data_IF_370097481048
#
_entry.id   IF_370097481048
#
_cell.length_a   1.000
_cell.length_b   1.000
_cell.length_c   1.000
_cell.angle_alpha   90.00
_cell.angle_beta   90.00
_cell.angle_gamma   90.00
#
_symmetry.space_group_name_H-M   'P 1'
#
loop_
_entity.id
_entity.type
_entity.pdbx_description
1 polymer ?
#
# COMPACT_ATOMS: atom_id res chain seq x y z
N UNK A 1 4.31 22.29 16.24
CA UNK A 1 4.74 21.08 15.03
C UNK A 1 6.05 20.54 15.57
N UNK A 2 5.84 19.42 15.86
CA UNK A 2 7.41 18.54 16.18
C UNK A 2 8.47 19.15 14.63
N UNK A 3 9.61 19.62 14.99
CA UNK A 3 10.77 19.99 14.10
C UNK A 3 11.19 18.57 13.68
N UNK A 4 11.25 18.19 12.31
CA UNK A 4 11.73 16.83 11.82
C UNK A 4 13.07 16.95 11.14
N UNK A 5 13.42 18.59 10.78
CA UNK A 5 14.24 19.44 10.04
C UNK A 5 15.77 19.53 10.93
N UNK A 6 15.56 19.54 12.33
CA UNK A 6 17.32 19.96 13.10
C UNK A 6 17.52 18.21 13.65
N UNK A 7 18.40 18.91 14.16
CA UNK A 7 19.11 17.22 14.99
C UNK A 7 18.20 17.01 15.86
N UNK A 8 18.65 15.56 16.03
CA UNK A 8 17.71 15.01 17.22
C UNK A 8 18.66 14.25 18.01
N UNK A 9 17.89 14.54 19.16
CA UNK A 9 19.19 14.04 20.79
C UNK A 9 17.93 13.02 21.13
N UNK A 10 18.47 12.38 22.04
CA UNK A 10 18.27 11.45 23.13
C UNK A 10 17.13 10.27 22.27
N UNK A 11 17.46 9.93 20.94
CA UNK A 11 16.79 8.88 20.01
C UNK A 11 16.26 7.62 20.77
N UNK A 12 15.02 7.27 20.94
CA UNK A 12 14.60 5.78 21.17
C UNK A 12 13.11 5.82 20.88
N UNK A 13 13.62 3.88 20.51
CA UNK A 13 12.43 3.47 20.66
C UNK A 13 11.70 2.79 21.59
N UNK A 14 10.44 2.98 21.29
CA UNK A 14 9.39 2.33 23.04
C UNK A 14 8.61 1.31 22.18
N UNK A 15 8.36 0.33 22.81
CA UNK A 15 7.36 -0.69 22.67
C UNK A 15 6.56 -0.54 23.74
N UNK A 16 5.00 -0.43 23.35
CA UNK A 16 3.77 -0.26 24.07
C UNK A 16 3.13 -1.77 24.08
N UNK A 17 2.69 -2.38 24.96
CA UNK A 17 1.55 -3.18 24.50
C UNK A 17 0.22 -2.79 24.22
N UNK A 18 -0.83 -2.78 23.88
CA UNK A 18 -1.95 -2.45 23.50
C UNK A 18 -3.20 -3.67 23.56
N UNK A 19 -4.09 -3.54 24.47
CA UNK A 19 -5.21 -4.32 24.93
C UNK A 19 -5.77 -4.28 23.34
N UNK A 20 -6.30 -5.65 22.77
CA UNK A 20 -7.04 -5.66 21.32
C UNK A 20 -8.57 -5.06 21.97
N UNK A 21 -9.02 -5.67 23.31
CA UNK A 21 -10.29 -5.67 23.19
C UNK A 21 -10.97 -4.36 23.67
N UNK A 22 -10.43 -3.20 24.00
CA UNK A 22 -10.35 -1.87 24.57
C UNK A 22 -9.36 -0.83 24.04
N UNK A 23 -8.29 -1.05 23.82
CA UNK A 23 -7.01 -0.11 22.85
C UNK A 23 -6.42 -0.04 23.81
N UNK A 24 -6.69 0.34 25.02
CA UNK A 24 -5.84 0.62 26.09
C UNK A 24 -4.30 0.10 26.10
N UNK A 25 -3.59 1.01 26.37
CA UNK A 25 -2.01 0.80 26.22
C UNK A 25 -1.60 0.64 27.52
N UNK A 26 -0.56 -0.62 27.94
CA UNK A 26 -0.02 -1.21 28.87
C UNK A 26 1.47 -0.97 29.28
N UNK A 27 2.20 -1.13 29.63
CA UNK A 27 3.84 -1.67 30.07
C UNK A 27 4.41 -1.97 28.97
N UNK A 28 5.54 -1.32 28.62
CA UNK A 28 6.45 -1.28 27.39
C UNK A 28 6.97 -2.83 27.66
N UNK A 29 7.09 -3.59 26.37
CA UNK A 29 8.46 -4.42 25.91
C UNK A 29 9.57 -4.06 26.20
N UNK A 30 10.36 -4.21 27.56
CA UNK A 30 11.73 -3.63 27.44
C UNK A 30 12.33 -4.56 26.62
N UNK A 31 12.48 -5.67 26.43
CA UNK A 31 13.16 -6.30 25.82
C UNK A 31 13.51 -6.75 24.20
N UNK A 32 12.88 -5.98 23.83
CA UNK A 32 12.90 -5.33 22.10
C UNK A 32 14.30 -4.55 22.09
N UNK A 33 15.26 -5.37 21.40
CA UNK A 33 16.67 -4.90 21.09
C UNK A 33 16.70 -4.11 19.82
N UNK A 34 16.33 -4.74 18.69
CA UNK A 34 16.35 -3.71 17.79
C UNK A 34 14.99 -3.95 16.50
N UNK A 35 14.81 -3.59 15.67
CA UNK A 35 13.50 -4.19 14.81
C UNK A 35 14.10 -3.77 13.28
N UNK A 36 12.78 -3.22 12.38
CA UNK A 36 12.52 -2.65 10.97
C UNK A 36 10.73 -2.61 11.13
N UNK A 37 10.03 -2.12 10.32
CA UNK A 37 8.79 -1.53 9.75
C UNK A 37 9.47 -0.96 8.53
N UNK A 38 8.12 -1.60 7.35
CA UNK A 38 7.96 -1.56 6.68
C UNK A 38 6.44 -1.45 5.88
N UNK A 39 6.60 0.46 5.39
CA UNK A 39 5.19 0.79 5.05
C UNK A 39 5.15 0.31 3.24
N UNK A 40 4.39 -0.63 3.24
CA UNK A 40 3.85 -0.85 1.64
C UNK A 40 2.55 -0.25 0.75
N UNK A 41 2.25 0.40 -0.21
CA UNK A 41 1.10 0.19 -0.97
C UNK A 41 0.77 -0.87 -1.77
N UNK A 42 1.39 -1.49 -2.27
CA UNK A 42 1.42 -2.73 -3.12
C UNK A 42 1.09 -4.18 -2.36
N UNK A 43 1.02 -4.30 -0.84
CA UNK A 43 0.90 -5.49 0.48
C UNK A 43 -0.11 -5.21 0.53
N UNK A 44 -1.28 -6.25 1.28
CA UNK A 44 -2.14 -6.46 1.69
C UNK A 44 -2.69 -5.98 3.12
N UNK A 45 -1.40 -5.80 3.61
CA UNK A 45 -0.99 -5.40 5.34
C UNK A 45 -0.83 -4.06 5.13
N UNK A 46 -0.41 -3.59 4.20
CA UNK A 46 0.43 -2.05 4.54
C UNK A 46 1.43 -1.65 5.24
N UNK A 47 1.30 -2.46 6.06
CA UNK A 47 2.38 -2.35 7.46
C UNK A 47 2.91 -3.71 7.91
N UNK A 48 4.20 -4.27 8.35
CA UNK A 48 5.06 -5.10 8.52
C UNK A 48 6.05 -4.82 9.18
N UNK A 49 6.17 -5.65 9.78
CA UNK A 49 7.74 -5.25 10.99
C UNK A 49 8.28 -6.46 11.49
N UNK A 50 9.21 -6.35 11.49
CA UNK A 50 10.36 -7.40 12.23
C UNK A 50 11.28 -7.07 13.76
N UNK A 51 11.38 -7.76 14.54
CA UNK A 51 11.88 -7.14 15.78
C UNK A 51 12.67 -8.48 16.77
N UNK A 52 13.76 -8.18 16.82
CA UNK A 52 14.32 -8.92 18.17
C UNK A 52 14.14 -8.72 19.56
N UNK A 53 13.85 -9.73 20.03
CA UNK A 53 13.72 -9.20 21.34
C UNK A 53 14.80 -10.73 22.23
N UNK A 54 15.31 -10.21 23.40
CA UNK A 54 16.19 -11.11 24.32
C UNK A 54 15.78 -10.44 25.47
N UNK A 55 14.98 -11.44 26.69
CA UNK A 55 14.89 -11.59 28.20
C UNK A 55 14.44 -12.33 28.39
N UNK A 56 13.79 -12.65 29.99
CA UNK A 56 14.06 -13.58 30.82
C UNK A 56 12.56 -14.60 30.42
N UNK A 57 12.26 -13.73 29.70
CA UNK A 57 10.57 -14.24 29.55
C UNK A 57 10.03 -13.84 27.86
N UNK A 58 9.04 -14.61 27.54
CA UNK A 58 8.57 -14.47 26.20
C UNK A 58 7.84 -13.49 26.40
N UNK A 59 8.27 -12.49 25.04
CA UNK A 59 6.98 -11.38 25.29
C UNK A 59 5.27 -11.77 24.74
N UNK A 60 4.64 -11.61 25.25
CA UNK A 60 3.11 -11.80 25.35
C UNK A 60 2.57 -11.39 24.15
N UNK A 61 2.32 -12.33 22.75
CA UNK A 61 1.34 -11.95 21.64
C UNK A 61 0.07 -12.15 21.78
N UNK A 62 -0.66 -11.76 22.76
CA UNK A 62 -2.10 -12.29 22.44
C UNK A 62 -2.99 -10.59 22.53
N UNK A 63 -2.36 -9.53 22.73
CA UNK A 63 -2.04 -8.32 22.47
C UNK A 63 -1.48 -7.45 20.89
N UNK A 64 -1.83 -6.35 20.65
CA UNK A 64 -1.18 -6.02 19.79
C UNK A 64 0.06 -5.28 20.27
N UNK A 65 1.03 -4.57 19.93
CA UNK A 65 2.25 -3.80 20.02
C UNK A 65 2.10 -2.85 19.49
N UNK A 66 2.30 -1.77 19.55
CA UNK A 66 2.55 -0.20 18.96
C UNK A 66 4.05 0.10 19.71
N UNK A 67 4.28 0.96 18.71
CA UNK A 67 5.87 0.98 18.08
C UNK A 67 6.31 2.61 18.46
N UNK A 68 6.45 3.30 19.38
CA UNK A 68 7.17 4.38 18.81
C UNK A 68 8.46 5.02 18.75
N UNK A 69 8.93 6.13 18.27
CA UNK A 69 10.07 6.79 18.43
C UNK A 69 9.74 7.97 19.04
N UNK A 70 10.70 8.17 19.89
CA UNK A 70 10.88 9.44 20.97
C UNK A 70 12.05 10.26 20.71
N UNK A 71 12.55 11.40 20.51
CA UNK A 71 13.36 12.22 20.59
C UNK A 71 13.33 13.54 20.82
N UNK A 72 14.44 13.88 21.61
CA UNK A 72 14.07 15.84 21.51
C UNK A 72 14.84 16.57 20.11
N UNK A 73 13.96 17.43 19.88
CA UNK A 73 14.12 18.80 18.65
C UNK A 73 15.41 19.60 19.46
N UNK A 74 15.58 20.22 18.35
CA UNK A 74 16.76 20.88 18.37
C UNK A 74 16.17 22.18 19.44
N UNK A 75 15.23 22.41 19.95
CA UNK A 75 14.20 23.26 20.97
C UNK A 75 14.21 22.74 21.97
N UNK A 76 14.19 21.73 22.49
CA UNK A 76 14.26 20.80 23.39
C UNK A 76 12.80 20.61 23.85
N UNK A 77 12.09 20.40 22.84
CA UNK A 77 10.66 19.77 22.93
C UNK A 77 10.89 18.44 22.71
N UNK A 78 9.89 17.54 23.35
CA UNK A 78 9.91 16.25 23.69
C UNK A 78 9.52 15.71 22.55
N UNK A 79 9.37 14.94 21.07
CA UNK A 79 8.82 14.17 20.37
C UNK A 79 8.28 12.76 20.95
N UNK A 80 7.09 12.95 21.14
CA UNK A 80 6.67 10.85 21.17
C UNK A 80 5.86 10.81 20.10
N UNK A 81 6.21 9.52 19.13
CA UNK A 81 5.55 9.83 17.25
C UNK A 81 5.22 8.24 17.40
N UNK A 82 3.70 7.69 17.39
CA UNK A 82 3.40 6.19 17.19
C UNK A 82 4.22 5.92 15.55
N UNK A 83 4.74 5.08 15.57
CA UNK A 83 4.84 4.65 13.56
C UNK A 83 4.18 3.46 13.40
N UNK A 84 3.54 2.57 14.22
CA UNK A 84 2.81 1.48 14.01
C UNK A 84 2.36 0.70 15.44
N UNK A 85 1.24 0.12 14.92
CA UNK A 85 0.46 -0.83 15.76
C UNK A 85 -0.27 -2.21 15.32
N UNK A 86 0.65 -3.34 15.38
CA UNK A 86 0.67 -4.33 14.70
C UNK A 86 0.77 -5.57 16.11
N UNK A 87 -0.27 -6.49 15.70
CA UNK A 87 -0.18 -8.03 15.91
C UNK A 87 1.47 -8.80 15.52
N UNK A 88 1.67 -9.34 16.71
CA UNK A 88 2.95 -10.18 16.54
C UNK A 88 2.33 -11.23 17.09
N UNK A 89 3.41 -11.99 15.93
CA UNK A 89 3.87 -13.59 16.21
C UNK A 89 5.19 -13.68 15.98
N UNK A 90 5.68 -14.88 16.92
CA UNK A 90 7.26 -15.41 16.99
C UNK A 90 7.30 -16.13 15.53
N UNK A 91 8.27 -15.96 15.03
CA UNK A 91 9.15 -16.74 14.10
C UNK A 91 10.02 -17.61 13.92
N UNK A 92 10.66 -16.78 15.18
CA UNK A 92 11.71 -17.82 15.91
C UNK A 92 12.43 -17.79 17.27
N UNK A 93 12.34 -18.55 17.78
CA UNK A 93 12.24 -18.49 19.41
C UNK A 93 13.83 -19.48 20.26
N UNK A 94 14.80 -18.97 20.60
CA UNK A 94 15.95 -19.85 20.97
C UNK A 94 15.69 -19.74 22.26
N UNK A 95 15.70 -20.87 22.90
CA UNK A 95 16.13 -20.71 24.86
C UNK A 95 17.89 -20.96 24.93
N UNK A 96 18.56 -20.31 25.82
CA UNK A 96 20.12 -20.64 26.06
C UNK A 96 19.87 -20.21 27.95
N UNK A 97 20.46 -21.45 28.25
CA UNK A 97 20.58 -21.64 29.98
C UNK A 97 21.70 -20.92 29.92
N UNK A 98 21.49 -20.17 30.92
CA UNK A 98 23.03 -19.12 31.80
C UNK A 98 23.00 -19.05 32.76
N UNK A 99 24.03 -18.67 33.84
CA UNK A 99 24.29 -18.99 34.65
C UNK A 99 23.21 -18.75 35.74
N UNK A 100 22.14 -17.42 35.38
CA UNK A 100 20.87 -16.63 36.15
C UNK A 100 20.06 -17.30 35.79
N UNK A 101 19.72 -18.41 34.79
CA UNK A 101 18.31 -18.88 34.56
C UNK A 101 18.42 -19.17 32.95
N UNK A 102 17.60 -19.09 32.16
CA UNK A 102 16.68 -18.89 31.01
C UNK A 102 17.01 -18.04 30.71
N UNK A 103 17.18 -17.57 29.38
CA UNK A 103 17.11 -16.69 28.84
C UNK A 103 16.21 -16.89 26.99
N UNK A 104 15.23 -16.55 26.57
CA UNK A 104 14.86 -16.79 25.20
C UNK A 104 15.76 -15.18 24.29
N UNK A 105 15.29 -15.64 23.47
CA UNK A 105 15.63 -14.43 22.14
C UNK A 105 15.21 -15.25 20.77
N UNK A 106 14.48 -14.06 20.17
CA UNK A 106 14.50 -14.41 18.92
C UNK A 106 14.01 -13.57 17.96
N UNK A 107 12.99 -14.04 16.90
CA UNK A 107 12.31 -12.61 16.01
C UNK A 107 10.58 -13.04 16.40
N UNK A 108 10.23 -11.51 16.68
CA UNK A 108 8.54 -11.77 16.14
C UNK A 108 8.25 -10.75 14.67
N UNK A 109 7.41 -11.32 13.83
CA UNK A 109 7.03 -10.98 13.18
C UNK A 109 5.97 -10.26 13.16
N UNK A 110 5.72 -8.74 12.80
CA UNK A 110 4.57 -7.72 13.16
C UNK A 110 3.89 -7.66 11.74
N UNK A 111 2.05 -7.48 12.10
CA UNK A 111 1.38 -7.46 10.82
C UNK A 111 0.34 -6.22 11.45
N UNK A 112 0.10 -5.78 10.56
CA UNK A 112 -0.87 -4.43 10.64
C UNK A 112 -2.39 -4.69 11.00
N UNK A 113 -3.20 -3.80 11.77
CA UNK A 113 -4.72 -4.64 12.53
C UNK A 113 -5.41 -5.20 10.81
N UNK A 114 -5.24 -4.75 10.05
CA UNK A 114 -5.94 -5.16 8.22
C UNK A 114 -5.70 -6.34 8.49
N UNK A 115 -4.46 -7.18 9.27
CA UNK A 115 -4.52 -8.66 9.47
C UNK A 115 -5.53 -8.87 10.37
N UNK A 116 -6.32 -8.77 10.88
CA UNK A 116 -8.22 -9.40 11.24
C UNK A 116 -8.97 -9.23 10.30
N UNK A 117 -9.04 -7.94 9.51
CA UNK A 117 -9.94 -7.87 8.46
C UNK A 117 -9.26 -9.52 7.32
N UNK A 118 -8.35 -9.22 6.91
CA UNK A 118 -7.60 -10.74 6.03
C UNK A 118 -8.24 -11.93 6.83
N UNK A 119 -8.06 -12.44 7.74
CA UNK A 119 -8.02 -13.54 8.57
C UNK A 119 -9.70 -14.20 8.90
N UNK A 120 -10.35 -13.14 9.17
CA UNK A 120 -11.91 -13.03 9.02
C UNK A 120 -12.38 -13.55 7.68
N UNK A 121 -12.92 -14.97 7.13
CA UNK A 121 -13.30 -14.85 6.41
C UNK A 121 -14.90 -15.43 5.90
N UNK A 122 -15.64 -15.34 5.34
CA UNK A 122 -17.07 -15.92 4.68
C UNK A 122 -17.25 -16.88 4.61
N UNK A 123 -17.95 -18.23 5.37
CA UNK A 123 -18.19 -19.78 5.16
C UNK A 123 -18.97 -19.93 4.65
N UNK A 124 -19.91 -18.73 3.71
CA UNK A 124 -20.64 -19.25 2.70
C UNK A 124 -20.42 -17.77 1.94
N UNK A 125 -21.10 -17.98 0.36
CA UNK A 125 -20.94 -16.51 -0.78
C UNK A 125 -22.11 -15.36 0.53
N UNK A 126 -21.27 -14.77 -0.32
CA UNK A 126 -21.88 -13.31 0.59
C UNK A 126 -22.39 -12.15 -0.33
N UNK A 127 -23.45 -11.81 -0.59
CA UNK A 127 -24.04 -10.36 -1.36
C UNK A 127 -23.91 -9.39 -0.93
N UNK A 128 -23.38 -8.61 -1.30
CA UNK A 128 -23.55 -7.11 -1.21
C UNK A 128 -24.39 -6.18 -2.20
N UNK A 129 -25.70 -5.66 -1.34
CA UNK A 129 -27.19 -5.48 -2.48
C UNK A 129 -26.94 -4.01 -3.25
N UNK A 130 -27.75 -4.01 -4.11
CA UNK A 130 -28.13 -2.99 -5.13
C UNK A 130 -28.28 -2.02 -3.91
N UNK A 131 -27.93 -0.41 -4.52
CA UNK A 131 -28.31 0.26 -3.22
C UNK A 131 -28.04 0.63 -2.07
N UNK A 132 -27.03 -0.29 -1.76
CA UNK A 132 -26.20 -0.30 -0.23
C UNK A 132 -25.08 0.64 -0.63
N UNK A 133 -24.78 1.63 0.63
CA UNK A 133 -24.34 2.33 0.44
C UNK A 133 -22.69 1.73 0.36
N UNK A 134 -21.44 1.82 -0.54
CA UNK A 134 -20.48 0.87 -0.32
C UNK A 134 -19.61 1.32 1.08
N UNK A 135 -19.40 2.80 1.45
CA UNK A 135 -18.70 3.47 2.11
C UNK A 135 -19.57 2.58 3.66
N UNK A 136 -20.17 3.04 3.65
CA UNK A 136 -21.26 2.57 5.42
C UNK A 136 -21.04 1.04 5.59
N UNK A 137 -21.11 0.30 4.48
CA UNK A 137 -20.65 -1.33 4.57
C UNK A 137 -19.74 -1.73 4.95
N UNK A 138 -18.56 -1.00 4.18
CA UNK A 138 -17.05 -1.08 4.43
C UNK A 138 -16.54 -1.13 5.68
N UNK A 139 -17.54 0.16 6.81
CA UNK A 139 -17.56 0.51 8.10
C UNK A 139 -18.13 -0.38 9.19
N UNK A 140 -19.12 -0.68 8.59
CA UNK A 140 -19.87 -1.79 9.19
C UNK A 140 -19.15 -3.08 9.15
N UNK A 141 -18.28 -3.60 8.55
CA UNK A 141 -17.62 -4.67 8.11
C UNK A 141 -16.68 -4.68 9.17
N UNK A 142 -15.77 -3.67 9.18
CA UNK A 142 -14.38 -3.20 10.11
C UNK A 142 -15.08 -3.39 11.56
N UNK A 143 -15.76 -2.15 11.91
CA UNK A 143 -16.59 -2.30 12.97
C UNK A 143 -16.50 -3.56 13.63
N UNK A 144 -17.61 -4.30 12.74
CA UNK A 144 -17.83 -5.87 13.17
C UNK A 144 -16.82 -7.10 13.60
N UNK A 145 -15.64 -6.46 14.06
CA UNK A 145 -14.57 -7.33 14.51
C UNK A 145 -13.78 -6.44 15.59
N UNK A 146 -14.26 -5.43 15.74
CA UNK A 146 -13.64 -4.69 17.09
C UNK A 146 -12.62 -3.48 16.54
N UNK A 147 -12.27 -3.04 15.30
CA UNK A 147 -11.62 -2.20 14.71
C UNK A 147 -12.63 -0.64 14.55
N UNK A 148 -11.38 0.05 14.89
CA UNK A 148 -11.37 1.36 14.73
C UNK A 148 -11.05 1.74 13.30
N UNK A 149 -12.05 3.17 12.76
CA UNK A 149 -12.22 3.47 11.47
C UNK A 149 -12.27 4.71 11.69
N UNK A 150 -11.79 5.57 10.62
CA UNK A 150 -11.54 6.50 10.71
C UNK A 150 -12.21 7.07 8.54
N UNK A 151 -13.17 7.56 8.47
CA UNK A 151 -13.45 7.84 6.89
C UNK A 151 -14.01 9.01 6.19
N UNK A 152 -13.84 9.14 5.38
CA UNK A 152 -14.81 10.43 4.62
C UNK A 152 -16.09 9.83 4.12
N UNK A 153 -17.49 10.31 5.01
CA UNK A 153 -18.33 9.87 4.06
C UNK A 153 -18.52 10.37 3.03
N UNK A 154 -19.44 9.51 2.27
CA UNK A 154 -19.89 9.40 0.64
C UNK A 154 -21.28 8.78 0.40
N UNK A 155 -21.33 9.51 -0.16
CA UNK A 155 -23.59 8.81 -1.24
C UNK A 155 -23.67 8.06 -2.27
N UNK A 156 -22.14 7.57 -2.61
CA UNK A 156 -22.39 6.70 -3.20
C UNK A 156 -22.57 5.49 -3.29
N UNK A 157 -23.83 4.74 -3.76
CA UNK A 157 -24.45 3.65 -3.73
C UNK A 157 -24.25 2.87 -4.65
N UNK A 158 -24.09 1.11 -4.63
CA UNK A 158 -23.93 0.02 -5.83
C UNK A 158 -25.04 -0.07 -6.50
N UNK A 159 -24.78 0.21 -7.96
CA UNK A 159 -25.51 0.16 -9.19
C UNK A 159 -26.48 -1.09 -9.34
N UNK A 160 -25.88 -2.47 -8.49
CA UNK A 160 -25.85 -3.91 -9.32
C UNK A 160 -25.64 -4.73 -8.07
N UNK A 161 -26.29 -5.90 -7.64
CA UNK A 161 -25.87 -7.01 -6.76
C UNK A 161 -24.61 -7.74 -6.75
N UNK A 162 -23.59 -7.76 -6.01
CA UNK A 162 -22.44 -7.98 -6.17
C UNK A 162 -21.87 -8.87 -5.30
N UNK A 163 -21.92 -10.86 -5.62
CA UNK A 163 -21.77 -11.88 -5.47
C UNK A 163 -20.48 -12.43 -4.86
N UNK A 164 -19.94 -12.88 -3.99
CA UNK A 164 -18.51 -12.72 -3.13
C UNK A 164 -18.64 -14.62 -2.85
N UNK A 165 -17.53 -15.29 -3.54
CA UNK A 165 -17.16 -16.42 -3.15
C UNK A 165 -17.13 -16.70 -1.86
N UNK A 166 -17.78 -18.30 -1.50
CA UNK A 166 -17.20 -18.87 -0.30
C UNK A 166 -15.79 -18.70 0.19
N UNK A 167 -15.25 -18.15 1.19
CA UNK A 167 -13.57 -18.13 1.84
C UNK A 167 -13.00 -16.66 1.30
N UNK A 168 -13.79 -15.78 0.94
CA UNK A 168 -13.57 -14.53 0.70
C UNK A 168 -12.96 -13.69 1.75
N UNK A 169 -11.93 -13.01 2.22
CA UNK A 169 -11.97 -12.56 3.64
C UNK A 169 -12.72 -11.08 3.37
N UNK A 170 -12.84 -10.45 5.06
CA UNK A 170 -13.72 -9.27 4.85
C UNK A 170 -12.59 -7.90 4.53
N UNK A 171 -10.94 -8.55 4.41
CA UNK A 171 -10.35 -7.09 3.58
C UNK A 171 -10.81 -6.84 2.57
N UNK A 172 -10.90 -8.28 1.44
CA UNK A 172 -11.26 -8.32 -0.04
C UNK A 172 -12.16 -7.25 -0.40
N UNK A 173 -13.11 -7.55 0.63
CA UNK A 173 -14.76 -7.13 0.46
C UNK A 173 -14.19 -5.96 0.80
N UNK A 174 -14.03 -5.38 1.83
CA UNK A 174 -13.51 -3.78 2.25
C UNK A 174 -13.21 -3.14 0.92
N UNK A 175 -11.68 -3.46 0.30
CA UNK A 175 -11.08 -3.13 -0.85
C UNK A 175 -11.48 -2.96 -2.06
N UNK A 176 -12.96 -4.31 -1.84
CA UNK A 176 -13.68 -4.03 -3.50
C UNK A 176 -14.50 -2.82 -3.06
N UNK A 177 -15.22 -3.18 -1.68
CA UNK A 177 -16.27 -1.75 -1.47
C UNK A 177 -15.38 -0.19 -1.83
N UNK A 178 -14.28 -0.19 -1.40
CA UNK A 178 -13.66 0.87 -1.38
C UNK A 178 -13.24 1.34 -3.05
N UNK A 179 -13.08 0.26 -3.55
CA UNK A 179 -12.54 0.87 -5.28
C UNK A 179 -13.95 1.12 -5.79
N UNK A 180 -14.85 0.85 -5.62
CA UNK A 180 -16.68 0.72 -6.12
C UNK A 180 -17.07 1.85 -5.78
N UNK A 181 -16.54 2.71 -4.93
CA UNK A 181 -16.83 4.68 -4.52
C UNK A 181 -16.04 4.61 -4.53
N UNK A 182 -15.01 4.85 -5.60
CA UNK A 182 -13.48 5.31 -5.87
C UNK A 182 -12.96 5.78 -4.67
N UNK A 183 -12.98 5.18 -3.77
CA UNK A 183 -11.57 5.07 -2.64
C UNK A 183 -10.30 4.22 -2.77
N UNK A 184 -9.26 4.74 -2.35
CA UNK A 184 -8.07 4.03 -1.81
C UNK A 184 -8.52 2.72 -1.04
N UNK A 185 -7.23 1.63 -1.39
CA UNK A 185 -7.74 0.44 -0.54
C UNK A 185 -7.44 0.91 0.66
N UNK A 186 -7.92 0.29 2.04
CA UNK A 186 -7.69 0.52 3.04
C UNK A 186 -6.25 0.75 3.49
N UNK A 187 -6.07 1.28 4.44
CA UNK A 187 -4.82 1.57 4.72
C UNK A 187 -4.70 1.90 6.61
N UNK A 188 -4.12 1.39 7.54
CA UNK A 188 -4.07 1.65 9.10
C UNK A 188 -3.42 2.44 9.11
N UNK A 189 -3.47 3.71 9.98
CA UNK A 189 -2.87 4.74 10.86
C UNK A 189 -1.97 4.28 11.59
N UNK A 190 -0.99 4.89 12.40
CA UNK A 190 0.05 4.50 13.38
C UNK A 190 -0.69 3.89 14.91
N UNK A 191 -1.85 4.70 14.67
CA UNK A 191 -2.23 3.95 16.01
C UNK A 191 -3.39 2.61 15.99
N UNK A 192 -3.91 2.21 14.60
CA UNK A 192 -4.31 0.98 14.25
C UNK A 192 -6.09 1.16 13.71
N UNK A 193 -5.88 2.37 13.56
CA UNK A 193 -6.91 2.82 13.08
C UNK A 193 -7.01 2.31 11.36
N UNK A 194 -8.03 2.30 10.75
CA UNK A 194 -8.75 1.80 9.93
C UNK A 194 -8.99 2.79 9.25
N UNK A 195 -8.20 3.49 7.86
CA UNK A 195 -8.60 5.12 7.12
C UNK A 195 -9.13 4.45 6.16
N UNK A 196 -10.27 4.84 5.07
CA UNK A 196 -11.31 5.25 4.00
C UNK A 196 -10.98 6.37 3.66
N UNK A 197 -10.45 6.46 2.36
CA UNK A 197 -10.28 8.29 2.19
C UNK A 197 -10.60 7.93 0.34
N UNK A 198 -10.72 8.91 -0.17
CA UNK A 198 -11.27 8.93 -1.76
C UNK A 198 -10.06 8.74 -2.42
N UNK A 199 -9.76 8.19 -3.29
CA UNK A 199 -8.85 8.43 -3.81
C UNK A 199 -8.32 9.74 -4.55
N UNK A 200 -7.07 10.22 -4.30
CA UNK A 200 -7.09 11.69 -5.32
C UNK A 200 -5.64 11.27 -5.89
N UNK A 201 -5.81 11.83 -6.81
CA UNK A 201 -4.25 11.71 -8.16
C UNK A 201 -3.24 13.11 -7.25
N UNK A 202 -2.07 12.13 -7.60
CA UNK A 202 -1.05 13.31 -7.17
C UNK A 202 -0.63 14.19 -7.44
N UNK A 203 -0.91 14.18 -8.58
CA UNK A 203 -0.65 15.21 -9.71
C UNK A 203 -1.11 16.80 -9.15
N UNK A 204 -2.31 16.53 -8.39
CA UNK A 204 -3.25 17.58 -7.62
C UNK A 204 -2.70 18.21 -6.08
N UNK A 205 -1.92 16.95 -5.77
CA UNK A 205 -1.88 17.37 -4.20
C UNK A 205 -0.40 18.14 -4.40
N UNK A 206 -0.71 18.86 -2.83
CA UNK A 206 0.71 19.47 -2.76
C UNK A 206 1.51 18.56 -1.71
N UNK A 207 2.81 18.41 -1.84
CA UNK A 207 3.65 17.26 -1.52
C UNK A 207 3.67 17.60 -0.23
N UNK A 208 3.16 16.84 1.06
CA UNK A 208 3.32 16.24 1.82
C UNK A 208 4.67 16.77 2.71
N UNK A 209 5.51 16.27 2.18
CA UNK A 209 6.97 16.21 2.40
C UNK A 209 7.76 16.70 1.37
N UNK A 210 8.71 18.00 1.20
CA UNK A 210 9.69 17.87 -0.26
C UNK A 210 11.42 17.70 0.96
N UNK A 211 12.37 16.26 0.43
CA UNK A 211 13.27 16.28 0.04
C UNK A 211 14.14 17.61 -0.85
N UNK A 212 14.94 17.98 -0.41
CA UNK A 212 16.52 18.64 -1.18
C UNK A 212 17.67 18.26 -0.89
N UNK A 213 18.49 18.57 -1.64
CA UNK A 213 19.76 18.27 -1.50
C UNK A 213 20.26 19.67 -1.16
N UNK A 214 20.00 20.01 0.25
CA UNK A 214 20.48 21.00 0.48
C UNK A 214 20.57 20.94 2.41
N UNK A 215 21.02 21.79 3.06
CA UNK A 215 21.62 21.61 4.65
C UNK A 215 20.44 21.14 5.31
N UNK A 216 19.53 21.60 5.50
CA UNK A 216 17.85 21.43 6.00
C UNK A 216 17.36 20.38 5.40
N UNK A 217 17.81 19.36 4.60
CA UNK A 217 16.98 18.21 4.09
C UNK A 217 18.08 16.84 4.71
N UNK A 218 17.66 16.12 5.43
CA UNK A 218 18.76 15.48 6.25
C UNK A 218 18.16 14.26 5.31
N UNK A 219 18.11 13.90 4.12
CA UNK A 219 18.48 12.84 2.72
C UNK A 219 19.70 13.20 2.66
N UNK A 220 20.43 11.80 2.38
CA UNK A 220 21.76 11.21 1.87
C UNK A 220 21.66 11.71 0.41
N UNK A 221 22.90 11.87 -0.02
CA UNK A 221 23.22 12.56 -1.31
C UNK A 221 23.15 11.31 -2.44
N UNK A 222 22.78 10.11 -2.23
CA UNK A 222 22.48 9.23 -2.99
C UNK A 222 21.13 9.14 -3.84
N UNK A 223 20.88 9.38 -4.58
CA UNK A 223 19.18 9.01 -5.27
C UNK A 223 19.52 8.29 -6.37
N UNK A 224 18.28 6.93 -6.51
CA UNK A 224 18.12 5.77 -7.58
C UNK A 224 17.13 6.39 -8.15
N UNK A 225 17.31 6.23 -9.50
CA UNK A 225 15.92 6.42 -10.58
C UNK A 225 15.98 5.44 -11.22
N UNK A 226 14.63 4.28 -11.50
CA UNK A 226 14.56 3.22 -12.15
C UNK A 226 12.90 3.50 -13.21
N UNK A 227 13.42 2.84 -14.02
CA UNK A 227 12.72 3.17 -15.10
C UNK A 227 12.42 2.01 -15.75
N UNK A 228 11.58 0.54 -15.20
CA UNK A 228 11.65 -0.35 -15.67
C UNK A 228 10.87 -0.28 -16.69
N UNK A 229 10.23 -0.09 -18.24
CA UNK A 229 9.53 -0.41 -19.02
C UNK A 229 9.60 -2.00 -20.11
N UNK A 230 10.50 -2.12 -19.32
CA UNK A 230 11.26 -3.36 -20.44
C UNK A 230 10.00 -4.51 -20.48
N UNK A 231 8.94 -5.18 -19.08
CA UNK A 231 7.88 -5.52 -19.23
C UNK A 231 6.45 -4.61 -19.63
N UNK A 232 6.73 -3.49 -19.60
CA UNK A 232 5.42 -2.61 -20.29
C UNK A 232 4.63 -3.30 -21.34
N UNK A 233 3.86 -3.94 -21.49
CA UNK A 233 2.96 -4.27 -22.88
C UNK A 233 2.74 -2.77 -23.56
N UNK A 234 2.85 -3.00 -24.87
CA UNK A 234 2.39 -1.92 -25.91
C UNK A 234 1.09 -2.51 -27.08
N UNK A 235 1.04 -3.82 -26.88
CA UNK A 235 -0.19 -4.78 -27.37
C UNK A 235 -0.96 -5.42 -26.31
N UNK A 236 -2.60 -5.17 -26.63
CA UNK A 236 -3.30 -5.55 -25.66
C UNK A 236 -3.95 -6.71 -26.74
N UNK A 237 -4.41 -7.91 -26.34
CA UNK A 237 -5.12 -8.42 -26.82
C UNK A 237 -6.42 -9.16 -26.19
N UNK A 238 -7.47 -9.33 -26.36
CA UNK A 238 -9.03 -9.55 -25.24
C UNK A 238 -9.33 -10.62 -26.19
N UNK A 239 -9.94 -11.91 -25.55
CA UNK A 239 -10.82 -12.90 -26.67
C UNK A 239 -11.64 -12.91 -25.46
N UNK A 240 -12.83 -12.55 -26.23
CA UNK A 240 -14.34 -12.96 -25.80
C UNK A 240 -14.54 -14.34 -26.20
N UNK A 241 -14.66 -15.49 -25.43
CA UNK A 241 -14.78 -16.79 -25.62
C UNK A 241 -16.76 -17.52 -24.79
N UNK A 242 -16.93 -18.13 -25.98
CA UNK A 242 -18.24 -18.61 -25.01
C UNK A 242 -18.32 -19.44 -26.24
N UNK A 243 -19.81 -20.35 -25.63
CA UNK A 243 -20.43 -21.65 -26.61
C UNK A 243 -21.35 -20.80 -28.06
N UNK A 244 -21.44 -19.31 -27.93
CA UNK A 244 -22.16 -18.51 -29.02
C UNK A 244 -21.70 -17.47 -29.50
N UNK A 245 -20.05 -17.51 -29.21
CA UNK A 245 -19.66 -15.92 -29.90
C UNK A 245 -18.03 -16.40 -29.33
N UNK A 246 -16.95 -16.22 -30.25
CA UNK A 246 -15.93 -16.36 -30.13
C UNK A 246 -15.49 -14.86 -30.88
N UNK A 247 -14.97 -13.64 -30.22
CA UNK A 247 -14.66 -12.42 -30.82
C UNK A 247 -13.30 -11.67 -30.42
N UNK A 248 -12.63 -11.20 -30.88
CA UNK A 248 -11.34 -11.00 -30.31
C UNK A 248 -11.61 -9.29 -30.93
N UNK A 249 -10.90 -8.67 -29.79
CA UNK A 249 -10.28 -6.83 -29.78
C UNK A 249 -8.71 -6.85 -29.64
N UNK A 250 -8.03 -6.13 -29.93
CA UNK A 250 -6.44 -5.74 -30.31
C UNK A 250 -6.98 -4.21 -29.39
N UNK A 251 -5.62 -3.73 -29.14
CA UNK A 251 -5.81 -2.36 -28.76
C UNK A 251 -4.23 -2.14 -28.84
N UNK A 252 -3.36 -1.16 -29.91
CA UNK A 252 -1.79 -1.12 -29.65
C UNK A 252 -1.67 0.46 -29.66
N UNK A 253 -0.21 0.51 -28.73
CA UNK A 253 0.14 1.84 -28.06
C UNK A 253 1.34 2.32 -29.18
N UNK A 254 0.51 3.28 -30.20
CA UNK A 254 1.48 3.53 -31.26
C UNK A 254 2.85 4.23 -31.21
N UNK A 255 2.08 5.38 -30.33
CA UNK A 255 3.03 6.58 -29.91
C UNK A 255 3.00 7.07 -28.37
N UNK A 256 3.69 8.18 -27.90
CA UNK A 256 3.55 9.18 -27.01
C UNK A 256 4.20 8.22 -25.72
N UNK A 257 4.72 7.43 -25.87
CA UNK A 257 5.30 6.30 -24.37
C UNK A 257 6.23 5.77 -24.80
N UNK A 258 7.08 5.77 -23.73
CA UNK A 258 8.74 5.02 -23.58
C UNK A 258 8.56 3.21 -24.34
N UNK A 259 7.31 2.98 -24.01
CA UNK A 259 6.93 1.60 -24.42
C UNK A 259 6.14 1.24 -25.25
N UNK A 260 5.88 2.56 -26.27
CA UNK A 260 5.28 2.34 -27.79
C UNK A 260 5.88 1.68 -28.50
N UNK A 261 5.12 1.56 -29.67
CA UNK A 261 5.68 0.43 -30.96
C UNK A 261 6.49 1.75 -31.86
N UNK A 262 6.65 2.93 -31.73
CA UNK A 262 7.44 3.59 -32.11
C UNK A 262 9.28 3.80 -31.70
N UNK A 263 8.79 4.03 -30.32
CA UNK A 263 10.23 3.55 -29.63
C UNK A 263 10.94 2.58 -29.65
N UNK A 264 9.85 1.27 -29.26
CA UNK A 264 10.74 -0.04 -29.21
C UNK A 264 10.96 -0.20 -31.03
N UNK A 265 10.69 0.56 -32.12
CA UNK A 265 11.37 -0.20 -33.56
C UNK A 265 10.15 -0.98 -33.77
N UNK A 266 9.11 -1.07 -33.82
CA UNK A 266 7.91 -1.85 -33.84
C UNK A 266 7.72 -2.79 -33.49
N UNK A 267 8.39 -3.50 -32.40
CA UNK A 267 8.56 -4.42 -31.49
C UNK A 267 7.39 -4.57 -30.59
N UNK A 268 6.40 -5.61 -30.80
CA UNK A 268 5.44 -5.64 -30.23
C UNK A 268 5.54 -6.43 -28.80
N UNK A 269 4.91 -5.84 -27.74
CA UNK A 269 5.24 -6.95 -26.30
C UNK A 269 3.57 -6.88 -26.12
N UNK A 270 2.90 -8.18 -25.90
CA UNK A 270 1.48 -8.53 -26.21
C UNK A 270 1.43 -8.80 -24.56
N UNK A 271 0.22 -8.21 -23.97
CA UNK A 271 -0.63 -8.64 -22.81
C UNK A 271 -1.80 -9.15 -23.80
N UNK A 272 -2.39 -10.61 -23.19
CA UNK A 272 -3.25 -11.26 -24.13
C UNK A 272 -4.34 -11.82 -22.58
N UNK A 273 -5.54 -11.48 -22.65
CA UNK A 273 -6.56 -12.27 -21.68
C UNK A 273 -7.48 -12.62 -22.35
N UNK A 274 -7.98 -13.85 -21.81
CA UNK A 274 -9.34 -14.44 -21.97
C UNK A 274 -10.53 -14.06 -21.01
N UNK A 275 -12.10 -13.43 -21.57
CA UNK A 275 -13.27 -13.09 -20.82
C UNK A 275 -14.17 -13.71 -21.42
N UNK A 276 -14.94 -14.38 -20.26
CA UNK A 276 -16.51 -14.83 -20.81
C UNK A 276 -17.54 -13.95 -20.57
N UNK A 277 -16.92 -12.88 -19.35
CA UNK A 277 -17.96 -11.32 -19.01
C UNK A 277 -17.75 -10.17 -19.77
N UNK A 278 -18.77 -10.38 -20.56
CA UNK A 278 -18.77 -8.83 -21.19
C UNK A 278 -20.09 -7.88 -20.84
N UNK A 279 -20.34 -6.90 -20.45
CA UNK A 279 -21.87 -6.02 -20.33
C UNK A 279 -22.44 -5.65 -21.22
N UNK A 280 -23.58 -6.31 -21.70
CA UNK A 280 -24.45 -6.04 -22.52
C UNK A 280 -24.05 -6.90 -23.69
N UNK A 281 -25.41 -7.76 -24.28
CA UNK A 281 -25.58 -8.54 -25.30
C UNK A 281 -25.42 -7.59 -27.27
N UNK A 282 -25.56 -6.78 -27.05
CA UNK A 282 -26.04 -6.30 -28.18
C UNK A 282 -24.59 -5.05 -28.81
N UNK A 283 -24.03 -5.08 -27.55
CA UNK A 283 -22.23 -4.22 -28.56
C UNK A 283 -21.09 -4.90 -27.91
N UNK A 284 -20.79 -6.28 -27.75
CA UNK A 284 -20.06 -6.89 -27.62
C UNK A 284 -18.47 -6.93 -28.40
N UNK A 285 -18.96 -6.20 -29.32
CA UNK A 285 -17.31 -6.25 -30.02
C UNK A 285 -16.85 -4.77 -29.78
N UNK A 286 -17.47 -3.78 -29.66
CA UNK A 286 -17.74 -2.57 -29.37
C UNK A 286 -17.05 -2.61 -27.79
N UNK A 287 -17.64 -3.19 -26.70
CA UNK A 287 -17.53 -3.16 -25.53
C UNK A 287 -16.04 -3.87 -25.05
N UNK A 288 -15.83 -4.71 -25.77
CA UNK A 288 -14.13 -5.71 -25.96
C UNK A 288 -13.32 -4.49 -26.34
N UNK A 289 -13.77 -3.94 -27.34
CA UNK A 289 -12.54 -2.97 -28.07
C UNK A 289 -12.51 -1.67 -27.03
N UNK A 290 -13.81 -1.17 -26.57
CA UNK A 290 -12.93 0.28 -25.63
C UNK A 290 -12.23 -0.60 -24.11
N UNK A 291 -12.84 -2.56 -23.60
CA UNK A 291 -12.27 -2.76 -22.28
C UNK A 291 -10.68 -3.13 -22.83
N UNK A 292 -10.26 -3.36 -23.88
CA UNK A 292 -8.61 -3.55 -24.38
C UNK A 292 -7.81 -2.53 -24.77
N UNK A 293 -8.54 -0.79 -24.66
CA UNK A 293 -8.19 0.06 -24.58
C UNK A 293 -8.00 1.03 -23.76
N UNK A 294 -9.35 0.70 -22.63
CA UNK A 294 -8.97 0.83 -21.10
C UNK A 294 -7.74 -0.05 -20.66
N UNK A 295 -7.77 -1.23 -20.82
CA UNK A 295 -6.32 -2.12 -20.30
C UNK A 295 -5.13 -1.95 -20.83
N UNK A 296 -4.94 -1.47 -22.35
CA UNK A 296 -3.86 -0.85 -22.68
C UNK A 296 -3.57 0.57 -21.95
N UNK A 297 -4.33 1.06 -21.70
CA UNK A 297 -3.89 2.94 -20.91
C UNK A 297 -3.58 2.47 -19.42
N UNK A 298 -3.84 1.60 -18.86
CA UNK A 298 -4.15 1.13 -17.35
C UNK A 298 -2.41 0.71 -17.40
N UNK A 299 -1.72 -0.96 -18.29
CA UNK A 299 -1.02 -1.44 -18.37
C UNK A 299 0.49 -0.84 -18.82
N UNK A 300 -0.14 0.12 -20.19
CA UNK A 300 1.20 0.89 -20.82
C UNK A 300 1.85 2.60 -20.20
N UNK A 301 1.10 2.59 -19.07
CA UNK A 301 1.12 3.83 -18.15
C UNK A 301 3.28 3.33 -17.91
N UNK A 302 4.22 4.13 -18.11
CA UNK A 302 5.39 4.56 -17.68
C UNK A 302 5.22 4.62 -16.57
N UNK A 303 5.90 3.61 -15.62
CA UNK A 303 5.94 4.13 -14.09
C UNK A 303 7.64 4.40 -13.90
N UNK A 304 7.86 5.27 -12.78
CA UNK A 304 9.24 5.73 -13.03
C UNK A 304 9.04 6.04 -11.23
N UNK A 305 10.30 5.17 -10.52
CA UNK A 305 10.25 5.08 -9.47
C UNK A 305 11.82 5.94 -8.81
N UNK A 306 11.39 6.64 -7.58
CA UNK A 306 12.89 6.97 -7.30
C UNK A 306 13.06 7.09 -5.72
N UNK A 307 13.92 5.81 -5.43
CA UNK A 307 14.38 5.78 -3.84
C UNK A 307 15.34 6.97 -3.36
N UNK A 308 15.22 6.89 -2.09
CA UNK A 308 16.01 7.92 -1.76
C UNK A 308 16.29 7.31 -0.27
N UNK A 309 17.30 7.48 0.69
CA UNK A 309 17.65 7.47 1.60
C UNK A 309 17.74 8.55 2.93
N UNK A 310 17.00 8.77 3.99
CA UNK A 310 16.60 9.86 4.37
C UNK A 310 16.47 9.53 6.06
N UNK A 311 17.00 10.67 7.10
CA UNK A 311 16.36 10.61 8.45
C UNK A 311 14.57 10.45 8.26
N UNK A 312 14.48 10.06 9.25
CA UNK A 312 12.79 9.45 9.54
C UNK A 312 11.88 11.10 9.36
N UNK A 313 10.78 11.25 8.91
CA UNK A 313 9.96 11.72 8.68
C UNK A 313 8.65 11.43 8.80
N UNK A 314 7.91 11.91 9.28
CA UNK A 314 6.15 10.76 9.16
C UNK A 314 5.69 11.35 7.88
N UNK A 315 5.74 9.55 6.85
CA UNK A 315 4.87 9.83 5.97
C UNK A 315 4.24 8.58 5.69
N UNK A 316 3.08 8.88 5.07
CA UNK A 316 2.23 7.97 5.12
C UNK A 316 2.00 7.47 3.59
N UNK A 317 1.33 5.99 3.60
CA UNK A 317 0.88 5.28 1.82
C UNK A 317 -0.04 6.21 1.29
N UNK A 318 0.90 6.34 0.01
CA UNK A 318 0.01 7.20 -1.06
C UNK A 318 -0.14 8.53 -0.79
N UNK A 319 0.93 9.48 0.27
CA UNK A 319 1.23 10.74 0.27
C UNK A 319 2.11 11.11 -0.74
N UNK A 320 1.65 12.18 -0.89
CA UNK A 320 2.47 13.30 -2.05
C UNK A 320 3.90 13.84 -1.91
N UNK A 321 4.59 13.54 -2.55
CA UNK A 321 6.59 13.26 -1.80
C UNK A 321 7.28 13.79 -2.51
N UNK A 322 7.95 15.14 -3.04
CA UNK A 322 8.60 15.58 -4.00
C UNK A 322 10.21 15.91 -3.16
N UNK A 323 11.10 15.26 -4.29
CA UNK A 323 12.47 15.15 -4.35
C UNK A 323 13.21 16.19 -5.27
N UNK A 324 13.96 17.12 -4.37
CA UNK A 324 14.72 17.78 -5.55
C UNK A 324 16.45 17.71 -5.41
N UNK A 325 16.91 17.60 -6.35
CA UNK A 325 17.84 17.07 -6.73
C UNK A 325 18.68 17.68 -7.69
N UNK A 326 19.70 18.18 -7.07
CA UNK A 326 20.78 18.92 -8.76
C UNK A 326 19.87 19.84 -9.46
N UNK A 327 19.14 19.82 -10.76
CA UNK A 327 18.43 20.55 -10.95
C UNK A 327 17.28 19.81 -11.17
N UNK A 328 16.81 18.73 -11.09
CA UNK A 328 15.92 17.96 -11.20
C UNK A 328 14.68 17.87 -9.85
N UNK A 329 13.46 18.41 -10.10
CA UNK A 329 12.13 18.32 -9.66
C UNK A 329 11.88 16.93 -10.05
N UNK A 330 11.32 15.99 -8.60
CA UNK A 330 10.60 14.99 -8.87
C UNK A 330 9.38 14.83 -7.83
N UNK A 331 8.25 14.86 -8.55
CA UNK A 331 6.99 14.31 -7.29
C UNK A 331 6.58 13.08 -7.58
N UNK A 332 6.18 12.16 -6.87
CA UNK A 332 5.42 10.85 -6.61
C UNK A 332 4.69 10.84 -5.42
N UNK A 333 4.19 9.22 -5.32
CA UNK A 333 3.12 8.96 -3.93
C UNK A 333 4.67 8.21 -3.22
N UNK A 334 4.34 7.76 -1.85
CA UNK A 334 5.17 7.12 -1.48
C UNK A 334 4.35 5.66 -1.85
N UNK A 335 5.44 4.70 -2.17
CA UNK A 335 5.05 3.22 -2.67
C UNK A 335 5.57 2.37 -1.04
N UNK A 336 6.74 2.63 -1.13
CA UNK A 336 7.58 2.07 0.21
C UNK A 336 8.19 3.05 1.33
N UNK A 337 7.90 2.61 2.40
CA UNK A 337 9.11 3.17 3.56
C UNK A 337 9.44 1.91 4.38
N UNK A 338 10.68 2.03 4.24
CA UNK A 338 11.34 1.39 5.04
C UNK A 338 11.88 1.89 6.64
N UNK A 339 11.77 1.90 7.43
CA UNK A 339 12.31 2.43 8.51
C UNK A 339 12.85 1.23 9.30
N UNK A 340 14.32 1.52 9.85
CA UNK A 340 15.37 0.97 10.74
C UNK A 340 15.12 1.25 12.33
N UNK A 341 14.88 0.81 12.92
CA UNK A 341 14.34 1.02 14.45
C UNK A 341 16.00 1.06 15.09
N UNK A 342 16.62 1.65 14.78
CA UNK A 342 18.20 1.98 15.28
C UNK A 342 18.40 3.37 16.16
N UNK A 343 19.21 3.70 16.77
CA UNK A 343 19.67 5.51 17.44
C UNK A 343 20.24 5.41 15.75
N UNK A 344 19.67 7.34 15.60
CA UNK A 344 20.17 7.84 14.02
C UNK A 344 19.38 6.90 12.91
N UNK A 345 17.86 6.89 13.36
CA UNK A 345 17.16 5.98 12.10
C UNK A 345 17.40 6.57 10.74
N UNK A 346 17.44 5.40 10.19
CA UNK A 346 17.74 5.38 8.62
C UNK A 346 16.44 4.84 8.28
N UNK A 347 16.09 5.74 7.38
CA UNK A 347 14.75 5.44 6.15
C UNK A 347 15.03 5.00 4.97
N UNK A 348 14.48 4.00 4.21
CA UNK A 348 14.57 4.36 2.57
C UNK A 348 13.11 4.66 1.88
N UNK A 349 13.16 5.12 1.76
CA UNK A 349 11.81 5.73 0.56
C UNK A 349 12.25 5.13 -0.91
N UNK A 350 10.66 4.21 -1.03
CA UNK A 350 10.70 4.03 -2.69
C UNK A 350 9.49 5.13 -3.48
N UNK A 351 9.24 6.03 -4.33
CA UNK A 351 8.49 6.49 -4.49
C UNK A 351 8.18 6.43 -5.96
N UNK A 352 6.65 6.12 -6.18
CA UNK A 352 6.41 6.36 -7.66
C UNK A 352 5.52 7.51 -7.94
N UNK A 353 5.93 7.42 -9.37
CA UNK A 353 5.13 8.32 -10.26
C UNK A 353 5.01 7.65 -11.44
N UNK A 354 3.32 8.01 -12.04
CA UNK A 354 2.78 7.56 -12.91
C UNK A 354 2.72 8.58 -14.33
N UNK A 355 3.55 8.60 -15.24
CA UNK A 355 3.40 9.39 -16.35
C UNK A 355 2.32 8.99 -17.22
N UNK A 356 1.41 9.45 -17.02
CA UNK A 356 0.20 9.70 -18.33
C UNK A 356 0.68 10.68 -19.67
N UNK A 357 1.29 9.88 -20.46
CA UNK A 357 1.50 10.06 -21.69
C UNK A 357 0.25 10.17 -22.48
N UNK A 358 0.18 10.95 -23.46
CA UNK A 358 -0.50 11.31 -24.04
C UNK A 358 -0.32 10.18 -25.15
N UNK A 359 -0.66 8.78 -25.56
CA UNK A 359 -0.70 7.83 -25.91
C UNK A 359 -1.98 8.02 -27.13
N UNK A 360 -0.98 7.23 -28.23
CA UNK A 360 -1.93 7.46 -29.59
C UNK A 360 -2.29 6.07 -29.98
N UNK A 361 -2.87 5.68 -29.70
CA UNK A 361 -4.08 4.21 -29.83
C UNK A 361 -4.93 3.84 -31.01
N UNK A 362 -4.16 2.30 -31.41
CA UNK A 362 -4.62 2.10 -32.53
C UNK A 362 -5.81 0.86 -31.96
N UNK A 363 -7.17 0.88 -32.48
CA UNK A 363 -7.70 -0.35 -31.98
C UNK A 363 -8.65 -1.14 -33.45
N UNK A 364 -8.76 -2.36 -32.99
CA UNK A 364 -9.32 -2.74 -33.64
C UNK A 364 -9.94 -4.43 -32.71
N UNK A 365 -11.07 -4.86 -33.33
CA UNK A 365 -12.12 -5.92 -33.20
C UNK A 365 -12.41 -7.05 -34.29
N UNK A 366 -12.77 -7.83 -34.16
CA UNK A 366 -13.34 -9.05 -35.33
C UNK A 366 -13.87 -10.12 -34.49
N UNK A 367 -14.93 -10.82 -34.96
CA UNK A 367 -15.82 -12.06 -35.08
C UNK A 367 -15.22 -12.85 -35.85
N UNK A 368 -15.09 -13.78 -34.87
CA UNK A 368 -14.14 -15.49 -35.59
C UNK A 368 -15.32 -16.58 -35.51
N UNK A 369 -16.32 -16.14 -34.39
CA UNK A 369 -17.33 -17.21 -34.68
C UNK A 369 -19.04 -16.10 -34.27
#
# INVERSE_FOLDING_TARGET
MADYTGNRHNEVFTYKRVSWDNWVEHEAYPWITSGSLELAADSDLKVTGSFEFEGNTLPDTSDLMRVYYDFDDDNGEHVHNALATLFVAYSDVENVATSTGIKSRGTLDGSSVLKALQDKKYGAPFTVTANENAIYKAVTLITSIGLNVDYTPDSTVLGADHTFDSGVSYLDIVNWLCQAAGYSPAVPDAYGTVVLQPFTDVITQDAAVIFANDDKSIMYPEVSVNNDWSETPNVVKLLYNTDKACITAEAKNLSGSRASLDARGGREQTYYEETSELPDDTAKMEALVNLAESKLRELSCDVEYVTISHAYRPLAINEAVQVNYSDMTWTGTLENLNIELTPAVRCQSKLKRELYDNITVEKAGEVLR
#
